data_IF_680708829457
#
_entry.id   IF_680708829457
#
_cell.length_a   1.000
_cell.length_b   1.000
_cell.length_c   1.000
_cell.angle_alpha   90.00
_cell.angle_beta   90.00
_cell.angle_gamma   90.00
#
_symmetry.space_group_name_H-M   'P 1'
#
loop_
_entity.id
_entity.type
_entity.pdbx_description
1 polymer ?
#
# COMPACT_ATOMS: atom_id res chain seq x y z
N UNK A 1 5.88 8.40 4.87
CA UNK A 1 5.85 6.79 4.09
C UNK A 1 5.47 6.58 4.61
N UNK A 2 4.27 4.98 3.93
CA UNK A 2 4.01 3.63 5.07
C UNK A 2 4.07 2.59 3.99
N UNK A 3 5.03 1.89 4.59
CA UNK A 3 5.61 0.52 3.71
C UNK A 3 4.77 -0.24 3.80
N UNK A 4 5.18 -1.41 3.24
CA UNK A 4 4.83 -3.06 3.37
C UNK A 4 6.01 -3.45 2.77
N UNK A 5 5.76 -5.00 3.36
CA UNK A 5 6.70 -5.95 3.19
C UNK A 5 6.22 -6.79 1.57
N UNK A 6 7.11 -7.02 0.52
CA UNK A 6 6.19 -7.79 -0.41
C UNK A 6 7.21 -9.27 -0.37
N UNK A 7 6.80 -9.89 -0.58
CA UNK A 7 8.10 -11.42 -0.63
C UNK A 7 7.26 -12.11 -1.89
N UNK A 8 8.03 -12.71 -2.66
CA UNK A 8 8.41 -13.90 -3.34
C UNK A 8 9.36 -14.71 -3.38
N UNK A 9 8.56 -16.19 -2.71
CA UNK A 9 9.39 -17.36 -2.52
C UNK A 9 9.26 -18.41 -4.52
N UNK A 10 10.15 -18.78 -4.31
CA UNK A 10 10.20 -19.80 -5.78
C UNK A 10 12.02 -20.67 -5.61
N UNK A 11 11.74 -21.56 -6.68
CA UNK A 11 13.46 -22.56 -7.07
C UNK A 11 13.62 -22.11 -8.28
N UNK A 12 14.75 -21.86 -8.32
CA UNK A 12 15.37 -21.60 -9.53
C UNK A 12 16.92 -22.43 -9.30
N UNK A 13 17.23 -23.14 -10.47
CA UNK A 13 18.51 -24.15 -10.66
C UNK A 13 18.63 -24.79 -9.61
N UNK A 14 17.86 -25.56 -8.74
CA UNK A 14 18.08 -26.23 -7.63
C UNK A 14 18.27 -25.41 -6.37
N UNK A 15 18.19 -24.03 -6.43
CA UNK A 15 18.56 -23.24 -5.41
C UNK A 15 16.99 -22.28 -5.15
N UNK A 16 16.64 -22.46 -3.52
CA UNK A 16 15.38 -21.79 -3.25
C UNK A 16 15.86 -20.74 -3.17
N UNK A 17 14.55 -19.61 -3.36
CA UNK A 17 15.13 -17.94 -3.63
C UNK A 17 13.64 -17.97 -2.69
N UNK A 18 14.21 -16.58 -1.58
CA UNK A 18 12.96 -15.70 -0.67
C UNK A 18 13.42 -14.39 -0.98
N UNK A 19 12.85 -13.53 -1.96
CA UNK A 19 13.27 -12.67 -2.49
C UNK A 19 12.35 -11.60 -1.18
N UNK A 20 12.87 -10.66 -0.61
CA UNK A 20 11.92 -9.40 -0.23
C UNK A 20 12.06 -7.88 -0.54
N UNK A 21 11.28 -7.24 -0.72
CA UNK A 21 11.29 -5.54 -0.35
C UNK A 21 10.32 -4.98 -0.34
N UNK A 22 10.66 -3.39 0.26
CA UNK A 22 9.54 -2.67 1.10
C UNK A 22 8.89 -1.66 -0.12
N UNK A 23 7.90 -2.19 -0.25
CA UNK A 23 7.20 -1.15 -1.35
C UNK A 23 5.89 -0.09 -0.42
N UNK A 24 6.08 0.62 -1.29
CA UNK A 24 5.40 2.11 -1.15
C UNK A 24 3.44 1.96 -1.02
N UNK A 25 3.09 1.83 0.13
CA UNK A 25 1.13 1.66 -0.35
C UNK A 25 1.01 2.82 -1.31
N UNK A 26 1.49 3.84 -1.62
CA UNK A 26 0.78 4.60 -2.51
C UNK A 26 1.13 4.04 -3.98
N UNK A 27 2.43 3.45 -4.54
CA UNK A 27 2.59 2.58 -5.62
C UNK A 27 1.22 1.53 -5.78
N UNK A 28 0.87 0.72 -5.15
CA UNK A 28 -0.13 0.21 -5.07
C UNK A 28 -1.74 0.44 -5.11
N UNK A 29 -1.90 1.74 -4.62
CA UNK A 29 -3.21 2.63 -4.59
C UNK A 29 -3.02 3.25 -5.83
N UNK A 30 -2.14 3.90 -6.45
CA UNK A 30 -2.09 4.60 -7.56
C UNK A 30 -2.42 3.78 -9.22
N UNK A 31 -2.12 2.40 -9.10
CA UNK A 31 -1.38 1.56 -10.07
C UNK A 31 -2.23 0.34 -10.53
N UNK A 32 -3.26 0.28 -11.40
CA UNK A 32 -4.38 -0.57 -12.06
C UNK A 32 -2.95 -1.84 -12.11
N UNK A 33 -1.92 -1.59 -12.52
CA UNK A 33 -0.89 -3.14 -12.57
C UNK A 33 -0.15 -2.76 -11.30
N UNK A 34 -0.39 -2.70 -10.26
CA UNK A 34 0.83 -2.91 -8.84
C UNK A 34 1.62 -4.28 -9.22
N UNK A 35 1.11 -5.31 -9.38
CA UNK A 35 1.56 -6.66 -9.11
C UNK A 35 2.66 -6.56 -10.06
N UNK A 36 3.02 -5.96 -10.95
CA UNK A 36 4.12 -6.08 -12.25
C UNK A 36 5.05 -5.13 -11.54
N UNK A 37 4.75 -4.27 -11.21
CA UNK A 37 5.90 -2.74 -10.60
C UNK A 37 5.98 -3.66 -9.25
N UNK A 38 5.68 -4.74 -8.20
CA UNK A 38 6.51 -5.02 -6.93
C UNK A 38 7.46 -6.17 -8.00
N UNK A 39 7.08 -6.72 -8.76
CA UNK A 39 7.86 -7.61 -9.16
C UNK A 39 9.23 -7.12 -9.84
N UNK A 40 9.41 -5.71 -10.68
CA UNK A 40 9.91 -5.23 -11.03
C UNK A 40 11.32 -4.53 -9.64
N UNK A 41 10.43 -4.47 -8.66
CA UNK A 41 10.80 -3.42 -7.23
C UNK A 41 11.86 -5.01 -6.78
N UNK A 42 11.07 -5.74 -6.49
CA UNK A 42 11.54 -7.06 -5.99
C UNK A 42 13.38 -7.53 -6.95
N UNK A 43 12.75 -7.57 -7.92
CA UNK A 43 13.62 -8.12 -9.04
C UNK A 43 15.05 -6.83 -8.71
N UNK A 44 15.15 -5.78 -8.97
CA UNK A 44 16.01 -4.72 -9.27
C UNK A 44 16.85 -4.62 -7.74
N UNK A 45 16.06 -4.65 -6.73
CA UNK A 45 16.63 -4.74 -5.17
C UNK A 45 17.65 -6.21 -4.94
N UNK A 46 17.10 -7.00 -5.38
CA UNK A 46 18.16 -8.46 -4.93
C UNK A 46 19.09 -8.80 -6.71
N UNK A 47 19.14 -7.79 -7.39
CA UNK A 47 19.61 -8.73 -8.62
C UNK A 47 19.24 -9.40 -9.43
N UNK A 48 18.39 -9.52 -9.80
CA UNK A 48 17.73 -10.08 -10.43
C UNK A 48 17.59 -9.40 -11.77
N UNK A 49 17.76 -9.98 -12.93
CA UNK A 49 17.94 -9.65 -14.49
C UNK A 49 16.71 -9.20 -15.26
N UNK A 50 16.14 -8.36 -15.60
CA UNK A 50 15.30 -7.63 -16.15
C UNK A 50 14.75 -8.24 -17.01
N UNK A 51 15.61 -8.80 -17.73
CA UNK A 51 15.45 -9.93 -19.26
C UNK A 51 15.77 -11.06 -19.22
N UNK A 52 15.98 -11.96 -17.68
CA UNK A 52 16.10 -13.22 -16.95
C UNK A 52 14.80 -13.91 -16.69
N UNK A 53 15.41 -15.45 -17.33
CA UNK A 53 14.26 -16.74 -16.84
C UNK A 53 13.91 -16.93 -15.18
N UNK A 54 15.16 -16.14 -15.15
CA UNK A 54 14.29 -15.97 -13.13
C UNK A 54 13.89 -15.23 -12.90
N UNK A 55 13.31 -14.30 -13.46
CA UNK A 55 11.94 -13.47 -13.16
C UNK A 55 11.10 -13.82 -14.02
N UNK A 56 10.96 -14.71 -15.04
CA UNK A 56 10.34 -15.26 -15.24
C UNK A 56 9.46 -16.28 -14.51
N UNK A 57 10.28 -16.90 -13.92
CA UNK A 57 9.73 -17.90 -13.08
C UNK A 57 9.47 -17.35 -11.68
N UNK A 58 10.27 -15.97 -11.63
CA UNK A 58 9.28 -15.43 -10.33
C UNK A 58 8.22 -14.34 -10.37
N UNK A 59 7.48 -14.18 -11.68
CA UNK A 59 6.50 -13.62 -12.16
C UNK A 59 5.14 -14.49 -11.74
N UNK A 60 5.86 -15.83 -12.18
CA UNK A 60 4.66 -16.88 -12.14
C UNK A 60 4.17 -17.33 -10.36
N UNK A 61 4.91 -16.68 -9.28
CA UNK A 61 4.96 -17.30 -8.34
C UNK A 61 4.00 -15.86 -7.54
N UNK A 62 3.31 -16.58 -6.44
CA UNK A 62 2.34 -15.29 -5.73
C UNK A 62 3.38 -14.61 -4.87
N UNK A 63 3.02 -13.41 -5.29
CA UNK A 63 3.50 -12.51 -3.70
C UNK A 63 2.96 -12.03 -2.98
N UNK A 64 3.36 -12.35 -1.83
CA UNK A 64 3.14 -12.48 -0.33
C UNK A 64 3.36 -11.32 0.37
N UNK A 65 2.59 -10.48 1.06
CA UNK A 65 2.48 -9.46 1.55
C UNK A 65 2.09 -9.55 3.11
N UNK A 66 3.71 -8.68 3.52
CA UNK A 66 3.22 -8.80 5.25
C UNK A 66 3.77 -7.09 5.88
N UNK A 67 3.20 -6.99 7.28
CA UNK A 67 3.20 -5.38 7.54
C UNK A 67 3.49 -5.49 8.76
N UNK A 68 4.92 -4.52 8.49
CA UNK A 68 5.53 -4.43 9.97
C UNK A 68 5.36 -3.78 11.03
N UNK A 69 4.78 -2.75 10.48
CA UNK A 69 3.97 -1.75 11.30
C UNK A 69 2.47 -1.73 12.02
N UNK A 70 1.76 -3.00 11.30
CA UNK A 70 0.40 -2.84 11.71
C UNK A 70 -0.12 -1.82 11.45
N UNK A 71 -0.09 -0.89 10.32
CA UNK A 71 -1.21 -0.33 9.60
C UNK A 71 -1.93 -1.03 8.36
N UNK A 72 -1.68 -2.09 8.19
CA UNK A 72 -2.44 -2.05 6.92
C UNK A 72 -3.42 -3.93 7.61
N UNK A 73 -2.51 -4.16 8.21
CA UNK A 73 -2.86 -5.55 8.83
C UNK A 73 -4.45 -6.05 8.40
N UNK A 74 -5.10 -5.03 9.16
CA UNK A 74 -6.67 -5.44 8.43
C UNK A 74 -7.23 -5.58 6.90
N UNK A 75 -6.48 -5.22 6.22
CA UNK A 75 -6.46 -4.84 4.84
C UNK A 75 -5.62 -6.08 4.12
N UNK A 76 -4.94 -7.10 4.97
CA UNK A 76 -4.00 -8.29 4.95
C UNK A 76 -4.83 -10.14 5.05
N UNK A 77 -5.35 -10.81 4.04
CA UNK A 77 -6.04 -11.50 4.27
C UNK A 77 -5.17 -12.74 3.52
N UNK A 78 -4.55 -13.46 4.81
CA UNK A 78 -3.56 -14.78 4.24
C UNK A 78 -2.35 -14.34 3.28
N UNK A 79 -1.79 -13.10 3.51
CA UNK A 79 -0.88 -13.02 3.10
C UNK A 79 -1.28 -11.87 1.32
N UNK A 80 -2.45 -12.03 1.01
CA UNK A 80 -2.77 -11.45 -0.07
C UNK A 80 -3.71 -9.56 0.52
N UNK A 81 -3.23 -9.00 -0.18
CA UNK A 81 -3.48 -7.39 0.19
C UNK A 81 -4.93 -6.98 -0.46
N UNK A 82 -5.97 -6.64 0.21
CA UNK A 82 -7.45 -6.02 -0.35
C UNK A 82 -7.29 -4.63 -0.97
N UNK A 83 -7.27 -4.66 -2.51
CA UNK A 83 -6.54 -3.10 -2.35
C UNK A 83 -8.09 -2.20 -2.28
N UNK A 84 -9.28 -2.78 -2.20
CA UNK A 84 -10.21 -1.73 -2.08
C UNK A 84 -10.19 -1.63 -0.33
N UNK A 85 -10.17 -1.94 0.38
CA UNK A 85 -9.53 -1.97 2.13
C UNK A 85 -8.43 -1.42 2.22
N UNK A 86 -7.61 -1.16 1.54
CA UNK A 86 -6.03 -0.38 1.46
C UNK A 86 -6.28 1.03 0.71
N UNK A 87 -7.40 1.19 0.00
CA UNK A 87 -7.42 2.35 -0.76
C UNK A 87 -8.75 3.18 0.24
N UNK A 88 -9.12 2.47 0.93
CA UNK A 88 -10.35 3.30 1.95
C UNK A 88 -9.74 3.99 3.31
N UNK A 89 -8.38 2.63 3.40
CA UNK A 89 -7.70 3.21 5.01
C UNK A 89 -7.41 3.88 4.35
N UNK A 90 -6.39 4.52 3.12
CA UNK A 90 -5.62 5.06 2.92
C UNK A 90 -6.35 6.78 3.03
N UNK A 91 -7.38 6.61 2.33
CA UNK A 91 -7.85 7.61 1.71
C UNK A 91 -8.83 8.25 3.08
N UNK A 92 -9.24 7.41 4.38
CA UNK A 92 -9.18 7.72 5.41
C UNK A 92 -8.40 8.46 6.36
N UNK A 93 -7.11 8.18 6.11
CA UNK A 93 -6.02 8.56 6.73
C UNK A 93 -5.25 10.22 6.34
N UNK A 94 -5.53 9.91 4.66
CA UNK A 94 -5.41 11.35 4.77
C UNK A 94 -6.52 12.48 4.60
N UNK A 95 -7.45 11.88 4.67
CA UNK A 95 -8.37 13.07 5.08
C UNK A 95 -8.40 13.54 6.50
N UNK A 96 -7.90 12.46 7.24
CA UNK A 96 -8.08 12.98 8.96
C UNK A 96 -6.78 14.05 8.67
N UNK A 97 -5.63 13.84 7.93
CA UNK A 97 -4.40 14.73 8.14
C UNK A 97 -5.04 15.91 7.51
N UNK A 98 -5.57 16.37 6.61
CA UNK A 98 -6.05 17.46 6.28
C UNK A 98 -7.27 18.03 6.68
N UNK A 99 -8.28 17.41 7.54
CA UNK A 99 -8.96 17.89 7.93
C UNK A 99 -8.82 18.20 9.87
N UNK A 100 -7.06 17.66 10.62
CA UNK A 100 -6.75 17.97 11.41
C UNK A 100 -5.93 19.55 11.11
N UNK A 101 -4.92 19.33 10.11
CA UNK A 101 -4.12 20.60 9.17
C UNK A 101 -5.52 21.85 9.21
N UNK A 102 -6.84 21.51 8.75
CA UNK A 102 -7.46 22.73 8.27
C UNK A 102 -8.16 23.20 9.97
N UNK A 103 -8.45 22.25 10.53
CA UNK A 103 -8.69 22.75 11.89
C UNK A 103 -7.99 23.60 13.17
N UNK A 104 -6.41 23.46 12.38
CA UNK A 104 -5.08 23.64 13.07
C UNK A 104 -5.09 25.38 12.85
N UNK A 105 -5.22 25.68 11.39
CA UNK A 105 -5.04 26.54 10.59
C UNK A 105 -6.27 27.93 10.61
N UNK A 106 -7.38 27.00 11.15
CA UNK A 106 -8.59 28.02 11.70
C UNK A 106 -8.89 27.99 13.27
N UNK A 107 -8.03 27.56 14.00
CA UNK A 107 -8.28 27.79 15.46
C UNK A 107 -9.16 27.14 15.89
N UNK A 108 -9.18 25.85 15.37
CA UNK A 108 -10.91 25.19 15.29
C UNK A 108 -10.20 24.22 16.51
N UNK A 109 -11.49 23.87 17.35
CA UNK A 109 -11.17 22.62 18.45
C UNK A 109 -10.89 21.15 18.17
N UNK A 110 -9.51 21.06 17.97
CA UNK A 110 -9.03 19.68 17.35
C UNK A 110 -10.33 18.09 17.82
N UNK A 111 -10.51 18.11 19.08
CA UNK A 111 -11.34 17.33 19.78
C UNK A 111 -12.88 17.34 19.65
N UNK A 112 -13.43 18.52 19.10
CA UNK A 112 -14.63 18.81 18.26
C UNK A 112 -15.28 18.10 17.19
N UNK A 113 -15.69 16.53 17.10
CA UNK A 113 -16.29 15.36 16.92
C UNK A 113 -16.71 16.23 15.71
N UNK A 114 -18.01 17.00 15.99
CA UNK A 114 -18.89 17.75 15.40
C UNK A 114 -18.57 18.63 14.17
N UNK A 115 -17.38 19.35 14.61
CA UNK A 115 -16.73 20.01 13.21
C UNK A 115 -16.00 19.05 12.59
N UNK A 116 -15.60 17.59 12.99
CA UNK A 116 -14.21 17.14 12.40
C UNK A 116 -15.40 16.51 11.22
N UNK A 117 -16.52 15.67 11.69
CA UNK A 117 -17.31 14.99 11.00
C UNK A 117 -18.10 15.66 9.75
N UNK A 118 -18.42 17.05 10.08
CA UNK A 118 -18.95 17.98 9.38
C UNK A 118 -18.17 18.86 7.94
N UNK A 119 -16.90 18.42 8.23
CA UNK A 119 -15.95 19.14 7.41
C UNK A 119 -15.25 17.59 6.58
N UNK A 120 -15.51 16.50 7.23
CA UNK A 120 -15.32 15.47 6.53
C UNK A 120 -16.39 15.17 5.86
N UNK A 121 -17.66 15.40 5.46
CA UNK A 121 -19.19 15.16 5.12
C UNK A 121 -18.80 16.33 3.78
N UNK A 122 -18.61 17.47 4.06
CA UNK A 122 -18.83 18.53 3.16
C UNK A 122 -17.36 18.31 2.04
N UNK A 123 -16.25 17.76 2.42
CA UNK A 123 -15.13 17.36 1.59
C UNK A 123 -15.82 16.02 0.37
N UNK A 124 -16.77 14.89 1.40
CA UNK A 124 -17.21 13.73 0.50
C UNK A 124 -17.91 14.28 -0.12
N UNK A 125 -19.12 15.24 0.15
CA UNK A 125 -20.29 15.90 -0.63
C UNK A 125 -19.70 17.10 -1.74
N UNK A 126 -18.36 17.50 -1.70
CA UNK A 126 -18.10 18.56 -2.91
C UNK A 126 -17.16 17.22 -3.73
N UNK A 127 -16.39 16.03 -3.41
CA UNK A 127 -15.85 15.03 -4.55
C UNK A 127 -16.29 14.54 -5.46
N UNK A 128 -18.07 14.56 -4.60
CA UNK A 128 -19.12 13.66 -5.33
C UNK A 128 -20.27 14.60 -6.51
N UNK A 129 -19.93 16.03 -6.83
CA UNK A 129 -20.58 16.83 -7.39
C UNK A 129 -20.03 17.55 -8.39
#
# INVERSE_FOLDING_TARGET
MKNITATVEFDYKAQHYKLSSEIDIETIINQDNYCESIYLTIARENSVGLYSYELEIMMDQKIIFSDKDGYIQQCLNNGDIDISKLRDLHTKQLLTSVITELMDKYDLKKDDKNTFDALTDAYIKGKNS
#
